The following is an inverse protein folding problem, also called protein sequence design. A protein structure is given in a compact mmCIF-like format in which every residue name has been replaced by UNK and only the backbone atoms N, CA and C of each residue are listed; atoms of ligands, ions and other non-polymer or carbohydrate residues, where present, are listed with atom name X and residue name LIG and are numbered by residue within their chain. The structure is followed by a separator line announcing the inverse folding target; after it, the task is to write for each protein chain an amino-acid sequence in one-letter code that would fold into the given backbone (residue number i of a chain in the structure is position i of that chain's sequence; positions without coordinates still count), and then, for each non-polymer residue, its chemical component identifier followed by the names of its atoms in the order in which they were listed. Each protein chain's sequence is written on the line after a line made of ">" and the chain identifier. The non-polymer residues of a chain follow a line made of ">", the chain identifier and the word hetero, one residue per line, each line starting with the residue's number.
data_IF_062634366310
#
_entry.id   IF_062634366310
#
_cell.length_a   1.000
_cell.length_b   1.000
_cell.length_c   1.000
_cell.angle_alpha   90.00
_cell.angle_beta   90.00
_cell.angle_gamma   90.00
#
_symmetry.space_group_name_H-M   'P 1'
#
loop_
_entity.id
_entity.type
_entity.pdbx_description
1 polymer ?
#
# COMPACT_ATOMS: atom_id res chain seq x y z
N UNK A 1 24.51 -12.43 -13.04
CA UNK A 1 24.25 -12.60 -11.67
C UNK A 1 23.96 -11.30 -11.24
N UNK A 2 22.19 -10.47 -10.71
CA UNK A 2 21.87 -9.67 -10.73
C UNK A 2 21.67 -9.44 -9.07
N UNK A 3 22.54 -8.78 -8.89
CA UNK A 3 23.05 -7.91 -6.77
C UNK A 3 21.47 -7.43 -6.44
N UNK A 4 20.98 -8.13 -5.69
CA UNK A 4 20.12 -7.74 -5.20
C UNK A 4 20.07 -6.97 -3.87
N UNK A 5 19.41 -5.89 -4.24
CA UNK A 5 19.84 -4.71 -3.35
C UNK A 5 19.11 -4.91 -1.82
N UNK A 6 18.05 -5.65 -1.83
CA UNK A 6 17.70 -5.75 -0.30
C UNK A 6 16.99 -7.43 0.09
N UNK A 7 17.18 -8.50 -0.41
CA UNK A 7 16.74 -9.29 -0.07
C UNK A 7 15.44 -10.13 0.48
N UNK A 8 14.58 -9.10 -0.09
CA UNK A 8 13.31 -9.27 0.32
C UNK A 8 12.90 -10.13 -0.83
N UNK A 9 11.97 -11.20 -0.88
CA UNK A 9 10.99 -11.92 -1.64
C UNK A 9 9.60 -12.18 -1.63
N UNK A 10 9.25 -12.43 -2.36
CA UNK A 10 7.04 -12.37 -2.32
C UNK A 10 7.16 -13.80 -2.34
N UNK A 11 6.04 -14.48 -1.20
CA UNK A 11 6.61 -15.86 -0.56
C UNK A 11 4.58 -16.28 -1.15
N UNK A 12 4.37 -17.40 -1.18
CA UNK A 12 3.34 -18.07 -2.07
C UNK A 12 2.84 -18.86 -0.65
N UNK A 13 1.96 -18.48 0.46
CA UNK A 13 1.22 -18.49 1.68
C UNK A 13 0.27 -19.24 1.52
N UNK A 14 0.11 -20.64 1.77
CA UNK A 14 -1.13 -21.41 2.15
C UNK A 14 -2.21 -20.46 2.65
N UNK A 15 -3.56 -20.81 2.44
CA UNK A 15 -4.40 -19.87 2.98
C UNK A 15 -4.41 -20.22 4.41
N UNK A 16 -4.71 -21.61 4.28
CA UNK A 16 -5.02 -21.85 6.12
C UNK A 16 -3.41 -21.53 7.30
N UNK A 17 -2.58 -21.01 6.45
CA UNK A 17 -1.52 -20.32 7.32
C UNK A 17 -2.18 -19.04 8.08
N UNK A 18 -3.81 -18.80 7.77
CA UNK A 18 -4.10 -17.29 8.27
C UNK A 18 -4.97 -17.85 9.19
N UNK A 19 -5.51 -16.86 10.23
CA UNK A 19 -6.23 -17.24 11.44
C UNK A 19 -6.89 -16.09 11.98
N UNK A 20 -7.72 -15.87 12.67
CA UNK A 20 -8.90 -14.62 13.14
C UNK A 20 -9.00 -13.77 11.58
N UNK A 21 -9.53 -13.93 10.65
CA UNK A 21 -9.48 -13.43 9.75
C UNK A 21 -10.72 -12.49 9.59
N UNK A 22 -10.97 -11.12 9.57
CA UNK A 22 -11.71 -10.37 9.68
C UNK A 22 -11.89 -9.24 8.71
N UNK A 23 -12.63 -8.89 8.15
CA UNK A 23 -13.14 -8.04 6.82
C UNK A 23 -12.89 -6.80 7.58
N UNK A 24 -12.18 -6.12 7.44
CA UNK A 24 -11.57 -4.39 8.34
C UNK A 24 -12.16 -3.16 6.85
N UNK A 25 -12.47 -3.54 5.87
CA UNK A 25 -12.41 -2.13 4.89
C UNK A 25 -13.18 -3.17 3.43
N UNK A 26 -14.29 -2.44 2.66
CA UNK A 26 -14.18 -2.80 1.55
C UNK A 26 -14.47 -1.31 0.45
N UNK A 27 -13.63 -1.54 -0.16
CA UNK A 27 -13.97 -0.52 -1.36
C UNK A 27 -14.54 -0.44 -2.56
N UNK A 28 -14.55 0.00 -3.76
CA UNK A 28 -14.80 -0.32 -4.99
C UNK A 28 -14.35 -1.71 -5.65
N UNK A 29 -13.37 -1.51 -5.99
CA UNK A 29 -12.20 -2.61 -6.28
C UNK A 29 -11.96 -3.96 -5.67
N UNK A 30 -11.81 -3.20 -4.54
CA UNK A 30 -11.20 -4.38 -3.25
C UNK A 30 -11.97 -5.12 -2.09
N UNK A 31 -11.52 -5.88 -1.30
CA UNK A 31 -11.95 -6.23 0.28
C UNK A 31 -11.25 -6.44 0.91
N UNK A 32 -10.90 -5.60 2.21
CA UNK A 32 -9.14 -6.01 2.82
C UNK A 32 -10.00 -6.64 4.17
N UNK A 33 -8.64 -7.47 4.40
CA UNK A 33 -9.35 -8.10 5.54
C UNK A 33 -8.21 -8.20 6.88
N UNK A 34 -8.30 -7.79 7.62
CA UNK A 34 -6.84 -8.69 8.99
C UNK A 34 -6.74 -9.97 9.18
N UNK A 35 -5.51 -9.80 9.08
CA UNK A 35 -5.34 -12.00 9.89
C UNK A 35 -3.96 -11.91 10.31
N UNK A 36 -4.05 -12.91 11.73
CA UNK A 36 -3.08 -13.56 11.90
C UNK A 36 -2.00 -14.51 10.68
N UNK A 37 -1.09 -14.44 10.61
CA UNK A 37 0.17 -14.92 9.83
C UNK A 37 0.88 -15.99 11.13
N UNK A 38 0.56 -17.18 10.87
CA UNK A 38 0.65 -17.93 12.51
C UNK A 38 2.59 -18.20 11.94
N UNK A 39 2.62 -18.59 10.20
CA UNK A 39 4.51 -18.54 10.60
C UNK A 39 5.28 -17.06 10.71
N UNK A 40 4.57 -15.88 10.18
CA UNK A 40 5.21 -15.18 9.87
C UNK A 40 6.68 -14.76 8.85
N UNK A 41 7.03 -13.53 8.80
CA UNK A 41 7.91 -13.57 7.48
C UNK A 41 9.29 -14.27 8.13
N UNK A 42 9.76 -15.51 7.27
CA UNK A 42 10.78 -15.96 7.04
C UNK A 42 11.86 -14.85 7.65
N UNK A 43 12.61 -15.11 8.55
CA UNK A 43 13.53 -14.37 9.12
C UNK A 43 15.22 -15.40 9.52
N UNK A 44 16.24 -15.07 8.80
CA UNK A 44 17.67 -15.61 9.25
C UNK A 44 18.38 -14.52 9.78
N UNK A 45 19.03 -15.43 10.75
CA UNK A 45 20.60 -14.75 11.19
C UNK A 45 21.51 -15.72 10.90
N UNK A 46 23.00 -14.74 10.55
CA UNK A 46 24.23 -15.37 10.19
C UNK A 46 25.12 -15.37 11.80
N UNK A 47 24.92 -16.86 12.24
CA UNK A 47 25.72 -17.17 13.29
C UNK A 47 26.54 -18.56 12.75
N UNK A 48 27.69 -18.30 13.35
CA UNK A 48 29.02 -19.41 13.21
C UNK A 48 29.03 -19.77 11.88
N UNK A 49 29.48 -18.52 11.38
CA UNK A 49 29.78 -19.38 9.68
C UNK A 49 27.91 -19.59 8.92
N UNK A 50 27.03 -20.00 9.62
CA UNK A 50 25.68 -19.97 9.12
C UNK A 50 24.94 -19.28 8.79
N UNK A 51 24.01 -19.44 7.94
CA UNK A 51 22.27 -18.69 7.99
C UNK A 51 21.26 -20.02 9.07
N UNK A 52 21.19 -19.51 10.14
CA UNK A 52 20.28 -20.11 10.83
C UNK A 52 18.72 -19.33 10.49
N UNK A 53 17.80 -20.48 9.99
CA UNK A 53 16.55 -20.14 10.19
C UNK A 53 15.68 -19.46 11.73
N UNK A 54 15.49 -18.40 11.69
CA UNK A 54 14.74 -18.06 13.27
C UNK A 54 13.79 -18.89 13.40
N UNK A 55 13.05 -18.69 13.91
CA UNK A 55 11.65 -19.38 15.09
C UNK A 55 10.63 -18.57 14.19
N UNK A 56 9.34 -19.21 13.95
CA UNK A 56 8.52 -18.45 13.59
C UNK A 56 7.92 -17.54 14.28
N UNK A 57 7.32 -16.26 13.76
CA UNK A 57 7.01 -15.79 14.66
C UNK A 57 5.52 -14.39 14.29
N UNK A 58 4.25 -14.94 15.08
CA UNK A 58 3.11 -14.77 14.29
C UNK A 58 3.42 -12.47 14.34
N UNK A 59 3.10 -12.98 12.73
CA UNK A 59 1.92 -11.45 12.50
C UNK A 59 1.17 -10.73 12.58
N UNK A 60 0.47 -9.53 12.61
CA UNK A 60 -0.46 -9.30 12.25
C UNK A 60 -0.20 -8.87 10.65
N UNK A 61 -1.22 -8.97 9.72
CA UNK A 61 -1.38 -9.17 8.34
C UNK A 61 -2.73 -8.32 8.06
N UNK A 62 -2.46 -7.40 6.41
CA UNK A 62 -3.54 -6.84 5.51
C UNK A 62 -3.66 -8.11 4.62
N UNK A 63 -4.57 -8.47 4.37
CA UNK A 63 -4.99 -9.63 3.15
C UNK A 63 -6.45 -8.74 2.52
N UNK A 64 -5.11 -8.16 1.19
CA UNK A 64 -6.39 -7.55 0.13
C UNK A 64 -6.20 -8.27 -0.84
N UNK A 65 -7.93 -8.35 -0.93
CA UNK A 65 -8.79 -9.15 -1.82
C UNK A 65 -8.91 -8.09 -3.62
N UNK A 66 -9.02 -8.67 -4.74
CA UNK A 66 -9.27 -7.94 -5.32
C UNK A 66 -10.36 -8.07 -6.20
N UNK A 67 -11.53 -7.90 -6.02
CA UNK A 67 -12.54 -8.24 -6.47
C UNK A 67 -12.46 -8.84 -8.02
N UNK A 68 -13.23 -10.07 -8.48
CA UNK A 68 -12.91 -10.71 -10.00
C UNK A 68 -11.57 -11.24 -10.02
N UNK A 69 -10.75 -11.69 -8.81
CA UNK A 69 -9.48 -11.80 -8.97
C UNK A 69 -9.41 -13.30 -9.51
N UNK A 70 -10.46 -14.37 -9.77
CA UNK A 70 -10.77 -15.19 -9.49
C UNK A 70 -9.48 -16.14 -11.20
N UNK A 71 -9.97 -15.01 -12.28
CA UNK A 71 -9.08 -15.22 -13.21
C UNK A 71 -7.85 -13.46 -13.24
N UNK A 72 -6.89 -14.07 -13.30
CA UNK A 72 -5.45 -12.99 -13.25
C UNK A 72 -5.78 -11.84 -14.47
N UNK A 73 -6.33 -10.82 -13.99
CA UNK A 73 -6.61 -10.00 -14.82
C UNK A 73 -5.50 -9.34 -14.89
N UNK A 74 -5.25 -8.27 -16.15
CA UNK A 74 -4.11 -7.15 -16.29
C UNK A 74 -3.92 -5.93 -15.37
N UNK A 75 -5.65 -5.80 -14.94
CA UNK A 75 -5.72 -4.90 -13.94
C UNK A 75 -4.77 -5.32 -12.02
N UNK A 76 -4.92 -6.60 -12.03
CA UNK A 76 -4.94 -7.34 -11.11
C UNK A 76 -3.44 -6.97 -10.88
N UNK A 77 -2.64 -8.05 -12.20
CA UNK A 77 -1.04 -8.06 -12.40
C UNK A 77 -0.38 -6.18 -11.95
N UNK A 78 -1.33 -5.43 -12.79
CA UNK A 78 -0.79 -4.21 -12.66
C UNK A 78 -0.48 -3.49 -11.54
N UNK A 79 -1.39 -4.01 -10.82
CA UNK A 79 -1.51 -3.50 -9.10
C UNK A 79 -0.17 -3.84 -8.37
N UNK A 80 -0.34 -5.33 -8.01
CA UNK A 80 0.48 -6.19 -7.81
C UNK A 80 1.74 -6.05 -8.38
N UNK A 81 2.14 -5.34 -9.90
CA UNK A 81 3.66 -4.85 -10.30
C UNK A 81 4.24 -3.68 -9.94
N UNK A 82 3.19 -2.99 -9.60
CA UNK A 82 3.07 -1.38 -9.47
C UNK A 82 4.08 -1.37 -7.58
N UNK A 83 2.59 -2.05 -6.87
CA UNK A 83 3.28 -1.99 -5.49
C UNK A 83 4.50 -2.57 -5.15
N UNK A 84 4.56 -4.13 -5.80
CA UNK A 84 6.01 -4.73 -5.75
C UNK A 84 7.49 -3.48 -6.33
N UNK A 85 7.00 -2.65 -7.88
CA UNK A 85 7.96 -1.89 -8.18
C UNK A 85 8.58 -1.08 -6.58
N UNK A 86 7.06 -0.04 -6.66
CA UNK A 86 7.55 1.08 -5.28
C UNK A 86 8.62 0.55 -4.28
N UNK A 87 8.07 -0.73 -3.68
CA UNK A 87 8.74 -1.72 -2.39
C UNK A 87 10.16 -1.74 -2.93
N UNK A 88 10.45 -2.25 -3.84
CA UNK A 88 12.15 -2.00 -4.46
C UNK A 88 12.37 -0.61 -4.45
N UNK A 89 12.22 0.14 -4.61
CA UNK A 89 12.28 2.00 -4.43
C UNK A 89 11.98 1.35 -2.55
N UNK A 90 13.07 3.05 -2.26
CA UNK A 90 13.39 3.76 -0.80
C UNK A 90 12.46 2.94 0.08
N UNK A 91 12.92 2.66 1.08
CA UNK A 91 11.87 2.01 2.30
C UNK A 91 10.54 3.14 2.49
N UNK A 92 9.61 3.68 1.67
CA UNK A 92 8.76 4.64 1.97
C UNK A 92 7.30 3.99 1.31
N UNK A 93 7.16 2.27 1.55
CA UNK A 93 6.29 1.57 0.80
C UNK A 93 5.84 0.75 2.50
N UNK A 94 4.25 0.07 2.76
CA UNK A 94 4.18 -1.24 3.04
C UNK A 94 4.88 -2.55 3.24
N UNK A 95 5.41 -3.28 3.51
CA UNK A 95 5.92 -4.32 3.50
C UNK A 95 4.90 -5.29 2.53
N UNK A 96 5.13 -5.68 1.55
CA UNK A 96 4.45 -6.82 0.57
C UNK A 96 5.14 -8.40 0.79
N UNK A 97 4.66 -8.87 0.99
CA UNK A 97 4.88 -10.25 1.79
C UNK A 97 4.70 -11.73 0.43
N UNK A 98 3.81 -11.31 -0.14
CA UNK A 98 3.63 -12.18 -1.05
C UNK A 98 2.42 -11.94 -1.48
N UNK A 99 1.66 -13.35 -1.92
CA UNK A 99 0.45 -13.96 -2.25
C UNK A 99 -0.38 -15.27 -1.71
N UNK A 100 -1.58 -14.93 -1.65
CA UNK A 100 -2.40 -16.32 -0.96
C UNK A 100 -3.86 -16.47 -1.94
N UNK A 101 -4.44 -17.22 -2.07
CA UNK A 101 -5.70 -17.68 -2.62
C UNK A 101 -6.76 -18.16 -2.23
N UNK A 102 -8.07 -17.59 -1.93
CA UNK A 102 -9.19 -17.72 -0.99
C UNK A 102 -9.60 -19.10 -1.55
N UNK A 103 -9.79 -20.14 -0.77
CA UNK A 103 -10.23 -21.59 -1.06
C UNK A 103 -11.68 -21.44 -1.70
N UNK A 104 -12.49 -20.68 -0.80
CA UNK A 104 -14.24 -20.47 -0.84
C UNK A 104 -14.31 -19.50 -2.25
N UNK A 105 -13.84 -18.24 -2.31
CA UNK A 105 -13.78 -17.32 -3.64
C UNK A 105 -12.99 -17.60 -4.95
N UNK A 106 -11.93 -18.72 -4.95
CA UNK A 106 -11.14 -18.34 -5.31
C UNK A 106 -10.08 -17.57 -6.23
N UNK A 107 -10.01 -16.29 -5.42
CA UNK A 107 -9.69 -14.97 -5.92
C UNK A 107 -8.42 -14.74 -5.18
N UNK A 108 -7.30 -14.51 -5.57
CA UNK A 108 -6.38 -14.04 -5.21
C UNK A 108 -6.08 -13.39 -3.83
N UNK A 109 -5.47 -12.59 -3.33
CA UNK A 109 -4.95 -11.89 -2.34
C UNK A 109 -3.65 -11.16 -1.86
N UNK A 110 -3.51 -10.17 -1.98
CA UNK A 110 -2.12 -9.50 -1.78
C UNK A 110 -1.80 -9.38 0.12
N UNK A 111 -0.66 -9.79 0.52
CA UNK A 111 -0.27 -9.83 1.75
C UNK A 111 0.61 -9.31 2.19
N UNK A 112 0.05 -7.79 2.77
CA UNK A 112 0.59 -6.32 3.00
C UNK A 112 0.77 -6.65 4.42
N UNK A 113 2.05 -5.55 4.88
CA UNK A 113 1.86 -5.20 6.37
C UNK A 113 0.51 -4.31 6.73
N UNK A 114 0.28 -5.21 8.04
CA UNK A 114 -0.74 -4.46 8.76
C UNK A 114 -0.74 -2.73 8.85
N UNK A 115 -1.21 -2.23 8.56
CA UNK A 115 -1.07 -0.59 8.87
C UNK A 115 -1.54 -0.61 10.42
N UNK A 116 -1.48 -0.43 11.75
CA UNK A 116 -2.02 -0.97 13.04
C UNK A 116 -2.50 0.27 13.26
N UNK A 117 -2.33 2.09 12.74
CA UNK A 117 -3.43 3.06 13.12
C UNK A 117 -4.84 3.09 12.15
N UNK A 118 -4.80 2.21 10.79
CA UNK A 118 -5.46 2.59 10.13
C UNK A 118 -5.05 3.76 8.64
N UNK A 119 -6.12 4.32 8.45
CA UNK A 119 -6.03 5.31 7.55
C UNK A 119 -5.70 6.85 8.08
N UNK A 120 -4.83 7.62 7.48
CA UNK A 120 -4.90 9.24 7.96
C UNK A 120 -6.10 9.66 7.66
N UNK A 121 -7.03 9.52 7.11
CA UNK A 121 -8.51 10.20 7.27
C UNK A 121 -9.40 9.81 8.78
N UNK A 122 -8.95 8.65 9.07
CA UNK A 122 -9.73 7.96 10.62
C UNK A 122 -8.95 8.54 11.49
N UNK A 123 -8.02 8.89 11.46
CA UNK A 123 -7.11 9.51 12.16
C UNK A 123 -7.22 11.08 12.92
N UNK A 124 -7.21 11.72 11.34
CA UNK A 124 -7.88 13.15 11.25
C UNK A 124 -9.40 13.41 12.71
N UNK A 125 -10.03 12.39 12.08
CA UNK A 125 -11.38 12.86 12.08
C UNK A 125 -11.72 12.04 13.53
N UNK A 126 -10.90 11.23 14.54
CA UNK A 126 -11.46 10.65 15.86
C UNK A 126 -9.89 11.16 16.67
N UNK A 127 -8.96 11.67 16.14
CA UNK A 127 -7.87 11.62 17.26
C UNK A 127 -6.45 13.19 16.70
N UNK A 128 -7.43 13.67 15.76
CA UNK A 128 -6.29 15.09 15.14
C UNK A 128 -5.74 15.90 16.27
N UNK A 129 -6.06 15.82 17.46
CA UNK A 129 -5.78 16.71 18.43
C UNK A 129 -4.46 15.49 19.41
N UNK A 130 -4.57 14.33 19.02
CA UNK A 130 -3.43 13.32 19.05
C UNK A 130 -1.63 13.51 18.69
N UNK A 131 -1.48 13.79 17.33
CA UNK A 131 -1.23 14.14 16.33
C UNK A 131 -0.26 15.03 16.61
N UNK A 132 1.32 15.60 17.27
CA UNK A 132 1.84 16.53 17.61
C UNK A 132 2.36 17.22 15.97
N UNK A 133 2.51 18.25 16.42
CA UNK A 133 2.82 18.66 14.29
C UNK A 133 3.91 18.01 13.78
N UNK A 134 4.98 17.80 14.84
CA UNK A 134 6.35 17.39 14.42
C UNK A 134 5.97 15.86 13.43
N UNK A 135 5.52 14.94 13.95
CA UNK A 135 4.16 13.42 13.55
C UNK A 135 3.72 14.42 12.41
N UNK A 136 3.19 15.37 12.19
CA UNK A 136 2.15 15.69 10.97
C UNK A 136 3.36 16.31 9.50
N UNK A 137 4.22 16.57 10.00
CA UNK A 137 5.02 16.88 9.05
C UNK A 137 6.24 15.77 8.73
N UNK A 138 5.92 14.53 9.98
CA UNK A 138 6.90 13.46 9.37
C UNK A 138 6.08 12.46 7.99
N UNK A 139 4.56 12.62 8.69
CA UNK A 139 3.99 11.91 7.97
C UNK A 139 3.68 12.25 6.30
N UNK A 140 4.05 13.65 6.41
CA UNK A 140 3.97 14.16 5.10
C UNK A 140 5.11 14.22 4.15
N UNK A 141 6.46 14.22 5.11
CA UNK A 141 8.03 14.31 4.33
C UNK A 141 7.73 12.30 4.00
N UNK A 142 7.41 11.53 4.55
CA UNK A 142 7.57 10.32 4.19
C UNK A 142 6.20 10.11 2.98
N UNK A 143 4.94 10.88 2.61
CA UNK A 143 4.18 10.79 2.14
C UNK A 143 4.71 10.75 0.58
N UNK A 144 5.57 12.43 0.99
CA UNK A 144 5.76 12.96 -0.65
C UNK A 144 7.16 12.10 -0.94
N UNK A 145 8.34 11.52 -0.36
CA UNK A 145 9.10 10.26 -0.45
C UNK A 145 8.72 8.92 -1.79
N UNK A 146 7.55 8.84 -0.77
CA UNK A 146 6.59 7.46 -1.35
C UNK A 146 5.98 8.23 -2.65
N UNK A 147 5.45 9.09 -2.85
CA UNK A 147 5.25 9.44 -4.02
C UNK A 147 5.98 9.65 -5.43
N UNK A 148 7.19 9.86 -4.93
CA UNK A 148 8.38 10.71 -5.27
C UNK A 148 9.42 9.02 -6.08
N UNK A 149 9.11 8.16 -5.13
CA UNK A 149 9.09 6.65 -6.02
C UNK A 149 8.29 6.65 -6.83
N UNK A 150 7.05 6.59 -6.37
CA UNK A 150 5.98 6.27 -7.72
C UNK A 150 5.94 7.02 -8.90
N UNK A 151 6.47 8.51 -8.67
CA UNK A 151 6.80 9.14 -9.98
C UNK A 151 8.07 8.63 -10.67
N UNK A 152 9.45 8.58 -9.86
CA UNK A 152 10.10 8.09 -11.10
C UNK A 152 10.23 6.88 -11.83
N UNK A 153 9.60 5.64 -11.14
CA UNK A 153 8.90 4.93 -12.00
C UNK A 153 7.78 5.66 -13.32
N UNK A 154 7.46 6.42 -13.13
CA UNK A 154 6.60 6.99 -14.54
C UNK A 154 5.18 6.81 -14.07
N UNK A 155 4.88 6.37 -12.92
CA UNK A 155 3.81 6.35 -12.80
C UNK A 155 2.62 7.59 -11.82
N UNK A 156 1.54 7.68 -12.22
CA UNK A 156 0.65 8.78 -11.23
C UNK A 156 -0.36 7.36 -10.91
N UNK A 157 -0.51 8.15 -9.35
CA UNK A 157 -1.52 7.46 -7.85
C UNK A 157 -3.02 7.47 -8.30
N UNK A 158 -3.37 8.95 -9.36
CA UNK A 158 -4.30 8.87 -9.42
C UNK A 158 -6.30 9.62 -8.84
N UNK A 159 -5.52 8.67 -7.42
CA UNK A 159 -6.73 8.54 -6.39
C UNK A 159 -6.14 9.18 -4.99
N UNK A 160 -5.20 9.70 -5.00
CA UNK A 160 -4.19 9.94 -3.62
C UNK A 160 -5.10 11.24 -2.67
N UNK A 161 -5.54 10.70 -1.70
CA UNK A 161 -6.11 11.18 -0.46
C UNK A 161 -6.23 10.62 1.01
N UNK A 162 -6.17 11.52 2.18
CA UNK A 162 -6.04 10.84 3.34
C UNK A 162 -7.03 9.37 4.05
N UNK A 163 -7.71 9.02 3.04
CA UNK A 163 -8.33 7.72 2.73
C UNK A 163 -7.04 6.66 2.40
N UNK A 164 -6.41 7.13 1.27
CA UNK A 164 -5.96 5.96 0.80
C UNK A 164 -4.25 6.10 1.79
N UNK A 165 -3.78 7.09 2.43
CA UNK A 165 -2.54 6.91 3.43
C UNK A 165 -2.77 6.01 4.73
N UNK A 166 -1.54 5.01 4.49
CA UNK A 166 -1.91 4.24 5.71
C UNK A 166 -0.90 4.65 6.81
N UNK A 167 -1.21 4.34 8.06
CA UNK A 167 -0.43 5.13 8.87
C UNK A 167 -0.16 3.73 9.75
N UNK A 168 1.47 3.73 10.21
CA UNK A 168 2.12 2.60 10.99
C UNK A 168 2.97 3.61 11.69
N UNK A 169 2.79 3.17 13.24
CA UNK A 169 3.82 3.18 14.26
C UNK A 169 5.10 2.47 13.64
N UNK A 170 6.20 3.55 13.80
CA UNK A 170 7.86 2.82 13.93
C UNK A 170 7.56 2.38 15.61
N UNK A 171 8.31 0.88 15.64
CA UNK A 171 8.20 0.45 16.82
C UNK A 171 9.58 0.91 17.44
N UNK A 172 10.36 1.54 16.53
CA UNK A 172 11.89 1.76 16.94
C UNK A 172 11.84 3.26 17.50
N UNK A 173 10.91 4.23 16.76
CA UNK A 173 11.07 5.53 17.21
C UNK A 173 9.46 5.66 17.75
N UNK A 174 8.84 6.74 18.48
CA UNK A 174 7.58 6.92 18.71
C UNK A 174 6.77 8.06 18.25
N UNK A 175 7.39 7.53 16.38
CA UNK A 175 6.85 8.25 15.62
C UNK A 175 5.74 7.51 14.64
N UNK A 176 4.85 8.34 13.81
CA UNK A 176 4.34 7.71 13.29
C UNK A 176 4.54 7.91 12.08
N UNK A 177 4.45 6.86 11.04
CA UNK A 177 5.00 7.35 9.00
C UNK A 177 3.58 6.52 8.71
N UNK A 178 3.58 7.93 7.43
CA UNK A 178 2.56 7.73 6.62
C UNK A 178 3.23 6.72 5.25
N UNK A 179 1.83 5.95 4.79
CA UNK A 179 2.37 5.19 2.88
C UNK A 179 1.09 5.18 2.59
N UNK A 180 1.96 5.45 1.26
CA UNK A 180 0.49 5.62 0.07
C UNK A 180 0.20 4.29 -0.18
N UNK A 181 -0.95 4.17 -0.75
CA UNK A 181 -1.64 2.72 -0.66
C UNK A 181 -2.65 2.85 -1.35
N UNK A 182 -3.58 1.35 -1.99
CA UNK A 182 -4.22 1.30 -3.44
C UNK A 182 -4.08 1.61 -4.64
N UNK A 183 -3.19 1.34 -5.09
CA UNK A 183 -2.66 1.40 -6.53
C UNK A 183 -3.51 1.06 -7.70
N UNK A 184 -5.02 0.44 -7.19
CA UNK A 184 -6.14 0.13 -8.17
C UNK A 184 -5.66 0.87 -9.49
N UNK A 185 -5.99 2.23 -9.14
CA UNK A 185 -6.37 3.54 -10.11
C UNK A 185 -5.12 3.65 -10.73
N UNK A 186 -3.64 3.54 -10.31
CA UNK A 186 -2.11 3.62 -10.25
C UNK A 186 -1.61 3.17 -11.76
N UNK A 187 -1.25 4.04 -12.67
CA UNK A 187 -0.89 3.71 -14.17
C UNK A 187 0.29 4.48 -14.53
N UNK A 188 0.21 4.36 -15.99
CA UNK A 188 1.39 5.48 -16.82
C UNK A 188 0.61 7.13 -16.66
N UNK A 189 1.71 8.39 -16.39
CA UNK A 189 0.85 8.98 -16.30
C UNK A 189 0.65 9.60 -17.93
N UNK A 190 -0.19 10.83 -17.99
CA UNK A 190 -0.37 11.23 -19.90
C UNK A 190 -1.15 9.74 -20.24
N UNK A 191 -1.79 8.86 -19.24
CA UNK A 191 -2.86 7.82 -20.13
C UNK A 191 -3.84 7.75 -19.65
N UNK A 192 -4.99 8.24 -20.19
CA UNK A 192 -6.45 8.30 -19.62
C UNK A 192 -6.88 6.83 -20.12
N UNK A 193 -7.66 6.44 -19.23
CA UNK A 193 -8.58 4.94 -19.13
C UNK A 193 -9.34 5.12 -20.62
N UNK A 194 -9.66 4.51 -21.24
CA UNK A 194 -10.37 3.92 -22.66
C UNK A 194 -12.02 4.62 -22.31
N UNK A 195 -12.61 4.60 -21.00
CA UNK A 195 -13.77 4.95 -20.70
C UNK A 195 -14.01 5.89 -20.21
N UNK A 196 -12.97 7.14 -20.74
CA UNK A 196 -12.98 8.65 -20.26
C UNK A 196 -13.36 8.77 -18.94
N UNK A 197 -13.92 8.01 -18.27
CA UNK A 197 -13.94 8.28 -16.63
C UNK A 197 -13.64 9.05 -15.93
N UNK A 198 -13.93 10.61 -14.99
CA UNK A 198 -13.17 10.67 -13.97
C UNK A 198 -13.15 10.10 -12.74
N UNK A 199 -12.27 9.93 -12.94
CA UNK A 199 -11.48 8.78 -10.65
C UNK A 199 -11.17 9.49 -9.96
N UNK A 200 -11.41 9.68 -8.81
CA UNK A 200 -10.70 10.24 -7.59
C UNK A 200 -11.81 10.51 -6.88
N UNK A 201 -11.50 11.26 -5.56
CA UNK A 201 -12.27 11.76 -4.71
C UNK A 201 -12.10 13.17 -4.69
N UNK A 202 -13.38 14.02 -5.05
CA UNK A 202 -13.77 15.48 -4.68
C UNK A 202 -13.30 15.30 -3.14
N UNK A 203 -12.47 16.60 -2.94
CA UNK A 203 -11.79 17.91 -3.39
C UNK A 203 -10.68 17.95 -3.76
N UNK A 204 -10.02 16.42 -4.12
CA UNK A 204 -8.30 15.79 -4.05
C UNK A 204 -8.37 15.98 -5.71
N UNK A 205 -9.40 16.10 -6.81
CA UNK A 205 -9.06 16.08 -7.85
C UNK A 205 -8.28 17.31 -8.49
N UNK A 206 -6.97 17.16 -9.30
CA UNK A 206 -6.73 18.34 -9.68
C UNK A 206 -7.47 19.10 -10.58
N UNK A 207 -7.89 20.23 -10.79
CA UNK A 207 -8.90 20.92 -11.28
C UNK A 207 -8.67 20.71 -13.59
N UNK A 208 -7.16 20.56 -13.94
CA UNK A 208 -7.31 20.34 -15.07
C UNK A 208 -8.09 18.88 -15.57
N UNK A 209 -8.27 18.19 -14.63
CA UNK A 209 -8.55 16.83 -14.13
C UNK A 209 -10.44 16.68 -14.81
N UNK A 210 -10.56 17.71 -13.95
CA UNK A 210 -11.93 18.26 -13.66
C UNK A 210 -12.18 18.89 -15.02
N UNK A 211 -11.32 19.39 -16.58
CA UNK A 211 -11.79 19.99 -17.48
C UNK A 211 -11.45 19.11 -18.89
N UNK A 212 -11.32 17.54 -18.09
CA UNK A 212 -11.14 16.37 -18.97
C UNK A 212 -9.76 16.38 -19.40
N UNK A 213 -8.67 16.88 -18.64
CA UNK A 213 -7.01 16.44 -19.35
C UNK A 213 -6.50 15.50 -18.71
N UNK A 214 -5.95 14.47 -18.77
CA UNK A 214 -5.15 13.76 -18.44
C UNK A 214 -4.59 13.38 -16.95
N UNK A 215 -4.30 12.63 -16.44
CA UNK A 215 -3.68 12.18 -14.96
C UNK A 215 -2.27 12.50 -15.06
N UNK A 216 -1.68 13.61 -14.48
CA UNK A 216 -0.28 14.09 -14.43
C UNK A 216 0.56 13.68 -12.87
N UNK A 217 1.94 13.88 -13.12
CA UNK A 217 2.12 13.79 -12.39
C UNK A 217 1.93 14.67 -11.12
N UNK A 218 2.02 16.32 -11.74
CA UNK A 218 1.23 17.26 -11.49
C UNK A 218 0.01 16.81 -10.45
N UNK A 219 -0.57 16.61 -11.03
CA UNK A 219 -2.40 16.55 -10.50
C UNK A 219 -1.96 15.30 -9.20
N UNK A 220 -1.11 14.63 -8.71
CA UNK A 220 -0.85 13.80 -7.31
C UNK A 220 -0.27 14.93 -6.82
N UNK A 221 0.34 15.51 -7.47
CA UNK A 221 1.07 16.83 -6.11
C UNK A 221 0.29 17.99 -5.65
N UNK A 222 -1.23 18.29 -6.61
CA UNK A 222 -1.99 19.04 -6.01
C UNK A 222 -3.12 17.94 -5.15
N UNK A 223 -3.38 16.69 -5.09
CA UNK A 223 -4.12 15.98 -4.02
C UNK A 223 -3.04 15.80 -3.10
N UNK A 224 -1.72 15.91 -2.99
CA UNK A 224 -1.02 15.83 -1.61
C UNK A 224 -0.95 17.22 -1.08
N UNK A 225 -1.27 18.23 -2.02
CA UNK A 225 -1.69 19.72 -1.47
C UNK A 225 -3.10 19.89 -0.58
N UNK A 226 -3.93 19.04 -1.06
CA UNK A 226 -5.22 18.81 -0.38
C UNK A 226 -5.12 18.31 0.87
N UNK A 227 -3.84 16.78 1.08
CA UNK A 227 -4.14 16.14 1.94
C UNK A 227 -3.39 16.87 2.79
N UNK A 228 -2.33 17.83 2.53
CA UNK A 228 -1.78 19.03 3.99
C UNK A 228 -2.69 19.82 4.24
N UNK A 229 -3.77 20.32 3.76
CA UNK A 229 -4.41 21.18 4.49
C UNK A 229 -6.04 20.55 5.06
N UNK A 230 -5.90 19.30 5.00
CA UNK A 230 -6.96 18.84 6.35
C UNK A 230 -6.32 18.39 7.68
#
# INVERSE_FOLDING_TARGET
>A
MYTRKYGSWLEWIPFDRFTNIKQIGKGGFSKIYSATWIDGKANYKYEYGNWIKSNPKQIKVALKRLNGSHEMSTEYLNELKIHWDVCLEENFCLEFYGLTKDPVTKEFMMIIEFASRGSLRSILLNEFNKILWGGKIRILGHLILGLNNLHKLGYSHKNLHSGNVLICNNGYYSCTNGYISDFGLTGPANKQKPDNKIYGVLPYIAPEILYGKPYTLSSDIYSFGIVMTE
#
